data_IF_234667074614
#
_entry.id   IF_234667074614
#
_cell.length_a   1.000
_cell.length_b   1.000
_cell.length_c   1.000
_cell.angle_alpha   90.00
_cell.angle_beta   90.00
_cell.angle_gamma   90.00
#
_symmetry.space_group_name_H-M   'P 1'
#
loop_
_entity.id
_entity.type
_entity.pdbx_description
1 polymer ?
#
# COMPACT_ATOMS: atom_id res chain seq x y z
N UNK A 1 -9.78 8.23 22.35
CA UNK A 1 -10.14 7.98 20.81
C UNK A 1 -9.51 7.21 19.67
N UNK A 2 -10.55 6.33 19.33
CA UNK A 2 -9.85 5.71 18.71
C UNK A 2 -10.13 5.87 17.05
N UNK A 3 -9.16 6.63 16.54
CA UNK A 3 -9.10 7.16 15.77
C UNK A 3 -7.68 6.73 14.90
N UNK A 4 -7.47 5.41 14.02
CA UNK A 4 -6.08 5.64 13.00
C UNK A 4 -6.51 6.24 11.87
N UNK A 5 -5.34 6.49 11.19
CA UNK A 5 -5.28 7.05 10.44
C UNK A 5 -5.30 6.08 8.91
N UNK A 6 -6.08 6.63 8.21
CA UNK A 6 -6.74 5.63 6.86
C UNK A 6 -6.36 5.93 5.42
N UNK A 7 -6.77 5.57 4.40
CA UNK A 7 -6.86 6.13 3.22
C UNK A 7 -7.68 6.17 2.51
N UNK A 8 -8.67 7.41 1.73
CA UNK A 8 -9.53 8.01 1.02
C UNK A 8 -9.27 7.83 -0.45
N UNK A 9 -10.49 6.72 -1.13
CA UNK A 9 -10.29 6.90 -2.46
C UNK A 9 -11.47 7.41 -3.03
N UNK A 10 -11.15 8.15 -3.87
CA UNK A 10 -12.60 8.89 -4.89
C UNK A 10 -12.30 7.86 -6.48
N UNK A 11 -13.36 7.41 -6.72
CA UNK A 11 -13.76 7.24 -7.94
C UNK A 11 -14.52 8.10 -8.63
N UNK A 12 -14.11 8.36 -9.49
CA UNK A 12 -14.92 9.87 -10.15
C UNK A 12 -15.36 9.07 -11.96
N UNK A 13 -16.40 8.92 -11.80
CA UNK A 13 -17.26 8.80 -13.30
C UNK A 13 -16.99 9.28 -14.08
N UNK A 14 -16.22 9.67 -14.94
CA UNK A 14 -16.44 10.66 -16.19
C UNK A 14 -17.12 11.12 -17.02
N UNK A 15 -18.45 9.82 -16.98
CA UNK A 15 -19.30 9.75 -17.85
C UNK A 15 -20.74 10.89 -17.16
N UNK A 16 -20.70 10.56 -15.93
CA UNK A 16 -22.37 10.52 -14.99
C UNK A 16 -21.76 11.94 -14.01
N UNK A 17 -20.32 12.25 -14.27
CA UNK A 17 -19.98 13.34 -12.70
C UNK A 17 -20.73 12.69 -11.55
N UNK A 18 -20.54 10.89 -11.58
CA UNK A 18 -20.42 10.76 -10.51
C UNK A 18 -19.79 10.70 -9.32
N UNK A 19 -19.29 10.49 -8.11
CA UNK A 19 -18.17 10.66 -6.97
C UNK A 19 -18.59 9.00 -6.08
N UNK A 20 -17.76 8.22 -6.29
CA UNK A 20 -17.86 7.32 -5.22
C UNK A 20 -16.53 7.10 -4.09
N UNK A 21 -16.99 7.34 -2.85
CA UNK A 21 -16.03 7.24 -1.92
C UNK A 21 -15.65 6.16 -1.39
N UNK A 22 -14.15 6.14 -1.44
CA UNK A 22 -14.22 4.60 -0.23
C UNK A 22 -13.31 4.94 0.80
N UNK A 23 -13.43 4.32 2.00
CA UNK A 23 -12.53 5.16 3.17
C UNK A 23 -12.09 3.40 3.88
N UNK A 24 -10.73 3.41 3.83
CA UNK A 24 -10.34 2.22 4.31
C UNK A 24 -9.52 2.44 5.12
N UNK A 25 -9.55 2.24 6.30
CA UNK A 25 -9.03 1.91 7.50
C UNK A 25 -8.89 0.36 7.95
N UNK A 26 -8.27 -0.44 8.73
CA UNK A 26 -8.21 -1.62 9.24
C UNK A 26 -8.13 -1.48 10.54
N UNK A 27 -8.38 -0.50 11.06
CA UNK A 27 -8.73 -0.40 12.29
C UNK A 27 -7.37 -1.29 13.10
N UNK A 28 -6.27 -1.51 12.72
CA UNK A 28 -5.25 -1.93 13.32
C UNK A 28 -4.17 -1.08 12.82
N UNK A 29 -4.05 -0.47 11.79
CA UNK A 29 -2.35 0.16 11.57
C UNK A 29 -2.96 1.81 10.90
N UNK A 30 -2.05 2.90 11.69
CA UNK A 30 -2.23 4.05 10.93
C UNK A 30 -1.67 3.66 9.41
N UNK A 31 -2.46 4.37 8.42
CA UNK A 31 -1.74 4.38 7.26
C UNK A 31 -1.37 5.72 6.66
N UNK A 32 -0.26 5.33 5.97
CA UNK A 32 0.25 6.99 5.46
C UNK A 32 0.98 7.06 3.90
N UNK A 33 1.12 8.01 2.82
CA UNK A 33 1.41 8.08 1.73
C UNK A 33 1.20 6.95 1.04
N UNK A 34 0.15 7.30 0.55
CA UNK A 34 -0.41 5.74 -0.35
C UNK A 34 -0.24 6.53 -1.45
N UNK A 35 0.07 4.89 -2.20
CA UNK A 35 -0.24 4.88 -4.06
C UNK A 35 -1.09 4.08 -4.42
N UNK A 36 -1.04 3.77 -5.49
CA UNK A 36 -2.15 3.29 -6.16
C UNK A 36 -1.74 2.50 -7.84
N UNK A 37 -2.34 1.62 -7.88
CA UNK A 37 -1.77 1.43 -9.67
C UNK A 37 -3.66 0.42 -9.98
N UNK A 38 -4.09 0.45 -11.24
CA UNK A 38 -5.40 -0.15 -11.81
C UNK A 38 -4.93 -1.65 -11.90
N UNK A 39 -5.64 -2.45 -11.67
CA UNK A 39 -5.47 -3.89 -11.95
C UNK A 39 -6.37 -4.37 -13.37
N UNK A 40 -7.58 -3.97 -13.29
CA UNK A 40 -8.61 -4.37 -14.59
C UNK A 40 -7.91 -4.40 -15.98
N UNK A 41 -8.02 -4.77 -16.61
CA UNK A 41 -7.51 -5.17 -18.19
C UNK A 41 -8.65 -3.93 -18.58
N UNK A 42 -10.15 -4.13 -18.29
CA UNK A 42 -11.36 -2.86 -19.29
C UNK A 42 -11.49 -1.82 -18.35
N UNK A 43 -11.37 -0.74 -19.06
CA UNK A 43 -12.28 1.07 -18.04
C UNK A 43 -13.57 0.55 -17.12
N UNK A 44 -14.10 -0.46 -17.40
CA UNK A 44 -15.35 -0.70 -16.67
C UNK A 44 -14.71 -1.55 -15.47
N UNK A 45 -13.26 -2.25 -15.73
CA UNK A 45 -13.11 -3.21 -14.03
C UNK A 45 -12.16 -1.84 -13.13
N UNK A 46 -12.72 -1.03 -12.47
CA UNK A 46 -11.92 -0.22 -11.86
C UNK A 46 -11.21 -1.26 -10.58
N UNK A 47 -10.87 -2.07 -10.24
CA UNK A 47 -9.63 -3.02 -9.19
C UNK A 47 -8.56 -2.15 -9.49
N UNK A 48 -7.78 -1.86 -8.09
CA UNK A 48 -6.56 -1.37 -8.03
C UNK A 48 -5.69 -2.02 -6.83
N UNK A 49 -4.38 -2.06 -6.45
CA UNK A 49 -4.14 -1.86 -5.34
C UNK A 49 -3.90 -0.68 -5.07
N UNK A 50 -3.86 -0.41 -3.37
CA UNK A 50 -3.22 0.49 -3.12
C UNK A 50 -2.47 0.36 -2.28
N UNK A 51 -1.11 0.45 -2.51
CA UNK A 51 0.54 0.67 -1.53
C UNK A 51 0.25 1.71 -0.29
N UNK A 52 0.94 1.64 0.84
CA UNK A 52 0.69 2.06 1.71
C UNK A 52 2.14 1.82 2.59
N UNK A 53 2.69 3.00 3.56
CA UNK A 53 3.33 3.05 4.67
C UNK A 53 2.23 2.11 6.05
N UNK A 54 2.26 1.38 6.75
CA UNK A 54 1.73 1.79 8.06
C UNK A 54 2.27 0.86 9.07
N UNK A 55 1.60 1.37 10.13
CA UNK A 55 2.26 1.12 11.52
C UNK A 55 1.48 1.21 12.63
N UNK A 56 1.64 0.44 14.12
CA UNK A 56 0.89 0.33 15.31
C UNK A 56 1.20 0.55 16.65
N UNK A 57 0.80 0.73 17.33
CA UNK A 57 1.44 0.17 18.76
C UNK A 57 2.09 -1.33 18.98
N UNK A 58 1.58 -2.17 18.22
CA UNK A 58 1.61 -3.63 18.03
C UNK A 58 2.64 -3.96 16.83
N UNK A 59 2.51 -3.60 15.81
CA UNK A 59 3.21 -3.98 14.59
C UNK A 59 4.31 -2.39 14.49
N UNK A 60 5.67 -3.03 14.04
CA UNK A 60 6.78 -2.00 13.45
C UNK A 60 6.33 -1.35 11.85
N UNK A 61 7.13 -0.54 12.52
CA UNK A 61 6.92 0.13 11.02
C UNK A 61 6.80 -0.41 9.46
N UNK A 62 6.45 -0.28 8.64
CA UNK A 62 6.58 -1.40 7.39
C UNK A 62 5.73 -0.79 5.90
N UNK A 63 5.75 -1.29 5.32
CA UNK A 63 5.15 -1.28 3.93
C UNK A 63 4.19 -2.17 3.23
N UNK A 64 3.18 -1.98 2.68
CA UNK A 64 2.29 -3.19 2.56
C UNK A 64 1.23 -2.48 1.53
N UNK A 65 0.44 -3.59 1.06
CA UNK A 65 -0.58 -3.27 -0.55
C UNK A 65 -1.81 -3.44 0.25
N UNK A 66 -3.04 -3.69 0.06
CA UNK A 66 -4.86 -3.69 -0.12
C UNK A 66 -5.14 -4.32 -1.55
N UNK A 67 -5.46 -5.06 -1.90
CA UNK A 67 -6.05 -5.58 -3.37
C UNK A 67 -7.77 -4.54 -2.73
N UNK A 68 -8.27 -3.72 -3.66
CA UNK A 68 -9.28 -3.48 -4.14
C UNK A 68 -10.12 -4.44 -5.06
N UNK A 69 -11.44 -4.59 -4.68
CA UNK A 69 -12.47 -5.29 -5.75
C UNK A 69 -13.22 -3.83 -6.31
N UNK A 70 -13.98 -4.42 -7.06
CA UNK A 70 -14.68 -3.21 -8.11
C UNK A 70 -16.01 -2.72 -6.67
N UNK A 71 -16.57 -3.74 -5.74
CA UNK A 71 -17.25 -3.48 -5.16
C UNK A 71 -16.94 -2.33 -3.69
N UNK A 72 -15.61 -2.16 -3.98
CA UNK A 72 -15.22 -1.47 -2.91
C UNK A 72 -14.48 -2.74 -1.56
N UNK A 73 -14.73 -3.72 -2.00
CA UNK A 73 -13.67 -4.84 -1.10
C UNK A 73 -12.73 -4.80 -0.93
N UNK A 74 -11.99 -4.58 0.18
CA UNK A 74 -10.61 -5.06 0.55
C UNK A 74 -10.36 -6.52 0.41
N UNK A 75 -9.09 -6.94 0.01
CA UNK A 75 -8.15 -8.31 0.75
C UNK A 75 -7.66 -7.58 1.47
N UNK A 76 -7.25 -8.77 2.20
CA UNK A 76 -5.85 -8.74 3.72
C UNK A 76 -4.85 -8.01 3.19
N UNK A 77 -4.67 -7.74 4.53
CA UNK A 77 -3.10 -7.08 4.53
C UNK A 77 -1.93 -7.67 3.39
N UNK A 78 -1.20 -7.45 2.28
CA UNK A 78 -0.29 -7.95 2.01
C UNK A 78 1.35 -6.93 1.77
N UNK A 79 1.69 -7.83 3.43
CA UNK A 79 3.04 -7.33 3.90
C UNK A 79 4.28 -7.15 2.93
N UNK A 80 5.42 -6.71 2.69
CA UNK A 80 5.88 -6.79 1.31
C UNK A 80 7.31 -6.42 2.35
N UNK A 81 7.36 -5.60 3.46
CA UNK A 81 8.97 -5.21 3.89
C UNK A 81 8.02 -4.23 5.24
N UNK A 82 9.42 -5.23 6.43
CA UNK A 82 8.67 -4.78 8.03
C UNK A 82 9.74 -4.46 8.82
N UNK A 83 9.64 -3.28 9.17
CA UNK A 83 10.58 -3.18 10.45
C UNK A 83 10.72 -3.89 11.72
N UNK A 84 12.11 -4.57 12.23
CA UNK A 84 12.38 -5.06 13.39
C UNK A 84 12.23 -4.48 14.30
N UNK A 85 11.82 -2.81 14.91
CA UNK A 85 12.00 -2.35 15.48
C UNK A 85 11.18 -0.89 15.54
N UNK A 86 11.33 -0.26 16.74
CA UNK A 86 10.96 1.31 16.87
C UNK A 86 11.70 2.07 16.12
N UNK A 87 11.14 3.01 15.55
CA UNK A 87 12.25 4.20 15.04
C UNK A 87 12.61 4.49 16.03
N UNK A 88 14.30 4.96 16.50
CA UNK A 88 14.34 5.76 17.44
C UNK A 88 15.17 7.10 16.46
N UNK A 89 14.75 8.03 16.62
CA UNK A 89 15.21 9.26 15.81
C UNK A 89 15.93 10.10 16.41
N UNK A 90 16.34 9.64 17.77
CA UNK A 90 17.60 10.37 18.93
C UNK A 90 19.01 9.20 18.30
N UNK A 91 19.06 8.29 17.88
CA UNK A 91 19.76 7.14 17.75
C UNK A 91 20.66 7.75 16.22
N UNK A 92 21.90 8.93 16.52
CA UNK A 92 22.34 9.21 15.53
C UNK A 92 23.14 8.58 14.54
N UNK A 93 23.25 7.07 15.20
CA UNK A 93 24.34 6.02 14.34
C UNK A 93 23.40 4.63 13.72
N UNK A 94 21.92 5.15 14.33
CA UNK A 94 21.46 3.97 13.49
C UNK A 94 19.83 5.02 12.53
N UNK A 95 20.28 5.21 11.42
CA UNK A 95 19.22 5.63 10.52
C UNK A 95 18.75 4.40 10.14
N UNK A 96 17.39 4.41 10.86
CA UNK A 96 16.21 3.19 10.85
C UNK A 96 15.33 3.96 9.76
N UNK A 97 14.42 3.44 9.28
CA UNK A 97 13.53 4.18 8.26
C UNK A 97 12.80 3.20 7.30
N UNK A 98 11.45 2.56 7.82
CA UNK A 98 11.13 1.97 7.05
C UNK A 98 9.87 2.14 5.90
N UNK A 99 10.21 3.71 5.50
CA UNK A 99 9.42 3.25 4.01
C UNK A 99 9.12 5.25 3.98
N UNK A 100 10.03 6.24 2.97
CA UNK A 100 9.80 7.72 2.71
C UNK A 100 8.19 7.73 1.94
N UNK A 101 8.13 7.09 1.06
CA UNK A 101 7.15 6.88 0.07
C UNK A 101 7.31 5.84 -1.00
N UNK A 102 5.59 5.73 -1.01
CA UNK A 102 5.49 4.39 -1.81
C UNK A 102 5.40 4.52 -3.14
N UNK A 103 5.78 4.26 -3.89
CA UNK A 103 5.03 4.22 -5.70
C UNK A 103 4.32 2.67 -5.68
N UNK A 104 4.04 2.52 -6.94
CA UNK A 104 3.40 1.28 -6.94
C UNK A 104 3.40 1.32 -8.84
N UNK A 105 3.77 0.40 -9.79
CA UNK A 105 3.30 0.51 -11.13
C UNK A 105 2.53 -0.90 -11.62
N UNK A 106 2.00 -0.59 -13.01
CA UNK A 106 1.79 -1.76 -13.24
C UNK A 106 2.93 -1.93 -14.83
N UNK A 107 3.23 -3.43 -14.79
CA UNK A 107 3.98 -3.72 -16.08
C UNK A 107 3.14 -4.39 -17.04
N UNK A 108 3.10 -3.42 -17.93
CA UNK A 108 2.02 -3.85 -19.39
C UNK A 108 2.97 -4.77 -20.36
N UNK A 109 4.32 -5.09 -19.96
CA UNK A 109 4.95 -5.53 -21.14
C UNK A 109 5.07 -7.16 -20.90
N UNK A 110 4.49 -7.88 -19.62
CA UNK A 110 5.27 -9.15 -19.52
C UNK A 110 3.56 -9.91 -19.77
N UNK A 111 3.53 -11.36 -20.36
CA UNK A 111 2.56 -12.38 -20.92
C UNK A 111 1.90 -12.44 -19.63
N UNK A 112 2.24 -12.14 -18.78
CA UNK A 112 0.69 -12.35 -17.28
C UNK A 112 1.14 -10.55 -16.79
N UNK A 113 -0.37 -10.09 -16.23
CA UNK A 113 0.01 -8.39 -16.09
C UNK A 113 0.92 -8.58 -14.56
N UNK A 114 1.50 -7.51 -14.37
CA UNK A 114 2.62 -7.72 -13.20
C UNK A 114 2.25 -6.41 -12.60
N UNK A 115 2.16 -6.25 -11.23
CA UNK A 115 2.05 -5.34 -10.09
C UNK A 115 3.52 -5.01 -9.36
N UNK A 116 4.29 -3.85 -9.58
CA UNK A 116 5.31 -4.02 -8.45
C UNK A 116 5.11 -2.61 -7.41
N UNK A 117 5.34 -3.01 -6.28
CA UNK A 117 5.43 -1.87 -5.50
C UNK A 117 6.88 -1.59 -5.42
N UNK A 118 6.77 0.31 -5.10
CA UNK A 118 8.15 0.64 -4.87
C UNK A 118 8.32 1.41 -3.74
N UNK A 119 9.95 1.04 -2.91
CA UNK A 119 9.86 2.31 -1.79
C UNK A 119 11.13 2.12 -1.28
N UNK A 120 11.30 2.80 -0.27
CA UNK A 120 12.60 3.11 0.47
C UNK A 120 12.57 2.76 1.98
N UNK A 121 13.88 1.93 2.19
CA UNK A 121 14.36 1.84 3.83
C UNK A 121 15.45 2.17 4.36
N UNK A 122 15.73 2.75 5.43
CA UNK A 122 16.92 2.55 5.74
C UNK A 122 17.17 1.65 6.92
N UNK A 123 18.44 1.31 7.28
CA UNK A 123 18.62 0.40 8.17
C UNK A 123 19.97 0.72 8.61
N UNK A 124 20.88 0.26 9.55
CA UNK A 124 22.30 0.61 9.81
C UNK A 124 23.08 1.83 8.97
N UNK A 125 22.59 2.60 8.61
CA UNK A 125 23.22 3.64 8.50
C UNK A 125 23.33 3.56 6.11
N UNK A 126 22.46 2.70 5.96
CA UNK A 126 22.59 2.35 4.92
C UNK A 126 21.00 2.54 3.90
N UNK A 127 20.63 2.95 2.99
CA UNK A 127 19.61 3.39 1.92
C UNK A 127 19.62 2.06 1.22
N UNK A 128 17.99 1.19 1.30
CA UNK A 128 17.61 0.25 0.00
C UNK A 128 16.35 0.14 -0.18
N UNK A 129 16.93 0.53 -1.59
CA UNK A 129 15.14 0.18 -2.21
C UNK A 129 14.53 -0.77 -2.24
N UNK A 130 13.22 -1.04 -1.55
CA UNK A 130 12.22 -1.71 -1.98
C UNK A 130 11.52 -1.72 -3.30
N UNK A 131 11.84 -3.15 -4.08
CA UNK A 131 10.70 -3.34 -5.16
C UNK A 131 10.62 -4.83 -4.92
N UNK A 132 8.66 -5.22 -4.77
CA UNK A 132 8.08 -6.40 -4.77
C UNK A 132 7.35 -6.44 -5.53
N UNK A 133 7.09 -7.54 -6.25
CA UNK A 133 6.69 -8.24 -7.22
C UNK A 133 4.96 -8.37 -6.30
N UNK A 134 3.45 -8.23 -6.63
CA UNK A 134 2.74 -8.30 -6.12
C UNK A 134 1.79 -9.15 -6.99
N UNK A 135 0.98 -10.05 -6.61
CA UNK A 135 0.10 -11.41 -7.16
C UNK A 135 -1.19 -11.30 -6.59
N UNK A 136 -1.94 -11.28 -7.93
CA UNK A 136 -3.46 -10.82 -8.26
C UNK A 136 -3.82 -12.36 -7.22
N UNK A 137 -3.10 -13.49 -6.99
CA UNK A 137 -3.34 -14.81 -6.45
C UNK A 137 -2.41 -14.70 -4.79
N UNK A 138 -2.17 -13.67 -4.29
CA UNK A 138 -2.19 -13.35 -3.10
C UNK A 138 -3.11 -12.70 -2.42
N UNK A 139 -4.29 -12.55 -3.39
CA UNK A 139 -5.60 -12.06 -2.29
C UNK A 139 -6.32 -13.16 -1.60
N UNK A 140 -6.67 -13.03 -0.94
CA UNK A 140 -7.89 -14.09 -0.14
C UNK A 140 -8.86 -13.22 -0.16
N UNK A 141 -9.85 -12.85 -1.79
CA UNK A 141 -11.22 -12.39 -1.45
C UNK A 141 -12.49 -13.24 -0.45
N UNK A 142 -12.69 -12.43 0.30
CA UNK A 142 -13.51 -13.25 1.20
C UNK A 142 -15.45 -13.93 -0.01
#
# INVERSE_FOLDING_TARGET
ATGRQGVVLWRVDAVSDALDGYFYSTGAYDMAFPSLCLVGEDPTEPEFFVNFLYSSESHYPGMGALFVGLDGTTGGLIETEQGTGPVDLNASESLEYWGTTTGMVRQHTSSTTQYWQLGMVAENGGYTPVVAQLEVGDIDLP
#
